data_IF_668369479271
#
_entry.id   IF_668369479271
#
_cell.length_a   1.000
_cell.length_b   1.000
_cell.length_c   1.000
_cell.angle_alpha   90.00
_cell.angle_beta   90.00
_cell.angle_gamma   90.00
#
_symmetry.space_group_name_H-M   'P 1'
#
loop_
_entity.id
_entity.type
_entity.pdbx_description
1 polymer ?
#
# COMPACT_ATOMS: atom_id res chain seq x y z
N UNK A 1 3.51 21.41 -7.44
CA UNK A 1 2.22 20.83 -7.29
C UNK A 1 2.61 19.09 -7.02
N UNK A 2 3.78 18.67 -7.31
CA UNK A 2 3.49 16.84 -6.84
C UNK A 2 3.41 16.74 -5.00
N UNK A 3 4.28 17.80 -4.48
CA UNK A 3 3.63 17.56 -3.29
C UNK A 3 2.38 17.34 -2.39
N UNK A 4 1.16 18.00 -3.40
CA UNK A 4 0.09 17.58 -3.56
C UNK A 4 -0.45 16.20 -3.28
N UNK A 5 0.67 15.01 -4.01
CA UNK A 5 0.57 13.85 -3.59
C UNK A 5 1.06 13.52 -2.55
N UNK A 6 2.13 14.31 -1.74
CA UNK A 6 2.92 13.53 -0.68
C UNK A 6 2.15 13.05 0.39
N UNK A 7 0.93 14.26 0.57
CA UNK A 7 -0.09 13.38 1.90
C UNK A 7 -0.76 12.68 1.67
N UNK A 8 -0.98 12.28 0.66
CA UNK A 8 -2.02 10.63 0.25
C UNK A 8 -0.91 9.52 0.14
N UNK A 9 0.08 9.86 0.08
CA UNK A 9 1.19 8.67 -0.39
C UNK A 9 1.62 8.57 1.33
N UNK A 10 2.14 9.44 2.01
CA UNK A 10 2.47 9.53 3.30
C UNK A 10 1.42 8.73 4.04
N UNK A 11 0.41 9.16 3.88
CA UNK A 11 -0.75 8.43 4.56
C UNK A 11 -0.66 6.84 4.17
N UNK A 12 -0.89 6.74 3.05
CA UNK A 12 -0.75 5.39 2.51
C UNK A 12 0.41 4.57 3.18
N UNK A 13 1.72 4.87 3.44
CA UNK A 13 2.68 4.73 3.79
C UNK A 13 2.64 4.02 5.34
N UNK A 14 2.55 5.29 6.11
CA UNK A 14 1.98 4.99 7.08
C UNK A 14 0.78 4.08 7.60
N UNK A 15 -0.07 3.77 7.11
CA UNK A 15 -0.92 3.03 7.22
C UNK A 15 -0.57 1.25 7.01
N UNK A 16 0.38 1.58 6.26
CA UNK A 16 1.04 -0.12 5.62
C UNK A 16 2.21 -0.58 6.58
N UNK A 17 3.01 0.71 6.90
CA UNK A 17 3.48 0.70 8.05
C UNK A 17 2.78 0.14 10.12
N UNK A 18 1.99 0.46 10.04
CA UNK A 18 1.46 0.52 11.29
C UNK A 18 0.45 -1.06 10.78
N UNK A 19 -0.07 -1.36 9.63
CA UNK A 19 0.10 -2.58 9.21
C UNK A 19 0.94 -4.11 9.55
N UNK A 20 1.85 -3.46 9.34
CA UNK A 20 3.09 -4.50 9.39
C UNK A 20 3.34 -4.46 11.44
N UNK A 21 3.16 -3.15 11.64
CA UNK A 21 3.41 -3.63 13.75
C UNK A 21 2.23 -4.62 13.98
N UNK A 22 0.91 -4.01 13.58
CA UNK A 22 -0.15 -5.02 13.52
C UNK A 22 0.32 -6.37 13.73
N UNK A 23 0.05 -6.77 12.48
CA UNK A 23 0.61 -8.23 12.00
C UNK A 23 1.55 -8.53 13.08
N UNK A 24 2.60 -7.89 13.29
CA UNK A 24 3.56 -9.00 14.09
C UNK A 24 3.38 -8.77 15.93
N UNK A 25 2.16 -7.52 15.90
CA UNK A 25 1.52 -8.08 17.67
C UNK A 25 0.27 -9.18 17.12
N UNK A 26 0.25 -9.26 16.14
CA UNK A 26 -1.33 -10.38 16.32
C UNK A 26 -0.67 -12.06 15.79
N UNK A 27 0.27 -11.70 15.63
CA UNK A 27 1.08 -13.24 14.95
C UNK A 27 1.35 -14.17 16.63
N UNK A 28 1.91 -13.50 18.05
CA UNK A 28 1.92 -14.61 18.86
C UNK A 28 0.50 -14.93 19.26
N UNK A 29 -0.22 -14.45 18.98
CA UNK A 29 -2.10 -14.55 19.14
C UNK A 29 -2.47 -16.26 18.09
N UNK A 30 -1.86 -16.03 16.84
CA UNK A 30 -2.63 -17.16 16.23
C UNK A 30 -1.83 -18.59 16.21
N UNK A 31 -2.63 -19.89 16.07
CA UNK A 31 -2.38 -20.93 16.01
C UNK A 31 -1.53 -21.10 14.62
N UNK A 32 -1.16 -20.08 13.86
CA UNK A 32 -0.69 -20.28 12.68
C UNK A 32 0.52 -20.51 12.74
N UNK A 33 1.22 -21.51 11.66
CA UNK A 33 2.98 -21.59 11.64
C UNK A 33 3.25 -20.84 11.08
N UNK A 34 4.50 -20.64 11.02
CA UNK A 34 5.06 -19.52 10.50
C UNK A 34 5.90 -19.55 9.23
N UNK A 35 5.58 -20.65 8.68
CA UNK A 35 5.66 -20.81 7.75
C UNK A 35 4.25 -20.71 6.71
N UNK A 36 2.79 -20.84 7.09
CA UNK A 36 1.82 -20.24 6.59
C UNK A 36 1.46 -18.93 6.53
N UNK A 37 2.33 -18.00 7.72
CA UNK A 37 2.52 -16.92 7.69
C UNK A 37 3.18 -15.95 6.74
N UNK A 38 4.12 -16.61 6.32
CA UNK A 38 5.55 -16.00 5.01
C UNK A 38 4.57 -15.21 3.90
N UNK A 39 3.41 -16.29 3.23
CA UNK A 39 2.90 -15.16 2.22
C UNK A 39 2.29 -13.75 2.82
N UNK A 40 1.61 -13.64 3.73
CA UNK A 40 0.85 -12.29 3.94
C UNK A 40 1.77 -11.42 4.94
N UNK A 41 2.96 -12.24 5.04
CA UNK A 41 4.18 -11.16 5.50
C UNK A 41 5.12 -10.41 4.76
N UNK A 42 4.95 -11.17 3.32
CA UNK A 42 5.73 -10.53 1.75
C UNK A 42 5.10 -9.66 1.55
N UNK A 43 4.08 -9.85 1.57
CA UNK A 43 2.60 -8.71 0.80
C UNK A 43 2.53 -7.96 1.66
N UNK A 44 2.28 -8.09 2.69
CA UNK A 44 2.44 -6.71 3.73
C UNK A 44 4.26 -5.57 3.53
N UNK A 45 4.75 -6.87 3.42
CA UNK A 45 6.49 -6.10 3.00
C UNK A 45 6.43 -5.13 2.18
N UNK A 46 5.93 -5.86 1.12
CA UNK A 46 6.01 -5.65 -0.34
C UNK A 46 4.99 -3.94 -0.14
N UNK A 47 3.93 -4.21 0.22
CA UNK A 47 2.94 -2.74 0.38
C UNK A 47 3.54 -1.92 0.56
N UNK A 48 3.79 -1.92 1.94
CA UNK A 48 4.99 -1.13 2.82
C UNK A 48 6.01 -0.26 2.32
N UNK A 49 6.91 -1.16 1.41
CA UNK A 49 7.84 -0.89 0.29
C UNK A 49 7.48 -0.16 -0.63
N UNK A 50 6.83 -0.24 -1.41
CA UNK A 50 5.99 0.32 -2.61
C UNK A 50 5.42 1.32 -1.79
N UNK A 51 5.20 1.80 -1.01
CA UNK A 51 4.43 2.54 -0.65
C UNK A 51 5.49 3.90 -0.03
N UNK A 52 5.90 3.55 0.49
CA UNK A 52 7.44 4.20 0.94
C UNK A 52 8.22 4.56 -0.18
N UNK A 53 8.41 4.12 -1.11
CA UNK A 53 9.01 4.56 -2.49
C UNK A 53 7.93 5.37 -2.93
N UNK A 54 6.96 5.40 -3.42
CA UNK A 54 6.07 6.19 -3.56
C UNK A 54 6.10 7.65 -2.89
N UNK A 55 6.41 7.73 -1.88
CA UNK A 55 6.77 8.86 -1.08
C UNK A 55 7.53 9.29 -1.41
N UNK A 56 8.49 8.62 -1.25
CA UNK A 56 10.51 9.15 -1.76
C UNK A 56 10.08 9.67 -3.27
N UNK A 57 9.79 9.03 -4.28
CA UNK A 57 9.31 9.46 -5.70
C UNK A 57 8.67 10.90 -5.66
N UNK A 58 7.50 10.85 -5.09
CA UNK A 58 6.63 12.49 -4.99
C UNK A 58 7.31 13.12 -4.20
N UNK A 59 8.13 13.13 -3.47
CA UNK A 59 9.07 14.44 -3.12
C UNK A 59 10.13 15.09 -3.51
N UNK A 60 10.59 13.73 -4.93
CA UNK A 60 11.93 14.18 -4.91
C UNK A 60 11.87 15.56 -5.53
N UNK A 61 12.94 16.41 -5.85
CA UNK A 61 12.63 17.64 -6.44
C UNK A 61 12.49 17.60 -7.93
N UNK A 62 11.81 18.23 -8.45
CA UNK A 62 11.39 18.02 -10.18
C UNK A 62 12.67 18.51 -10.75
N UNK A 63 13.90 18.80 -10.28
CA UNK A 63 15.75 19.22 -10.92
C UNK A 63 15.96 17.97 -11.56
N UNK A 64 15.88 16.66 -10.06
CA UNK A 64 16.10 15.65 -9.92
C UNK A 64 15.77 14.40 -10.40
N UNK A 65 14.10 14.79 -11.21
CA UNK A 65 13.50 13.91 -11.85
C UNK A 65 13.78 13.89 -13.69
N UNK A 66 14.02 13.16 -14.32
CA UNK A 66 14.17 12.59 -15.36
C UNK A 66 12.47 12.94 -16.14
N UNK A 67 12.31 12.81 -17.27
CA UNK A 67 10.86 12.72 -17.79
C UNK A 67 9.78 11.67 -17.15
N UNK A 68 10.60 10.67 -17.44
CA UNK A 68 9.68 9.16 -16.90
C UNK A 68 9.65 8.92 -15.26
N UNK A 69 9.53 9.70 -14.43
CA UNK A 69 8.98 9.52 -12.86
C UNK A 69 7.25 9.36 -12.76
N UNK A 70 6.87 9.49 -13.83
CA UNK A 70 5.11 9.63 -13.82
C UNK A 70 4.51 8.46 -13.70
N UNK A 71 4.81 7.63 -15.13
CA UNK A 71 4.34 6.12 -15.09
C UNK A 71 4.97 5.07 -14.28
N UNK A 72 6.16 4.93 -14.03
CA UNK A 72 6.53 4.76 -12.37
C UNK A 72 6.08 4.79 -11.40
N UNK A 73 5.64 6.24 -11.00
CA UNK A 73 4.99 6.27 -9.48
C UNK A 73 3.51 6.28 -9.65
N UNK A 74 2.41 6.11 -10.77
CA UNK A 74 1.62 5.24 -11.49
C UNK A 74 2.04 3.83 -11.22
N UNK A 75 2.63 3.14 -11.50
CA UNK A 75 2.99 2.08 -11.63
C UNK A 75 3.10 1.14 -10.29
N UNK A 76 3.40 2.06 -9.47
CA UNK A 76 3.93 2.10 -7.68
C UNK A 76 2.61 2.16 -6.94
N UNK A 77 1.51 3.14 -7.10
CA UNK A 77 0.41 3.38 -6.89
C UNK A 77 -0.29 2.04 -6.91
N UNK A 78 -0.41 1.54 -8.34
CA UNK A 78 -1.41 0.62 -8.70
C UNK A 78 -0.69 -0.73 -7.77
N UNK A 79 0.19 -1.05 -8.07
CA UNK A 79 1.31 -2.05 -6.91
C UNK A 79 0.93 -2.18 -5.45
N UNK A 80 0.80 -0.84 -4.90
CA UNK A 80 0.89 -0.31 -3.76
C UNK A 80 -0.48 -1.17 -3.58
N UNK A 81 -1.52 -0.75 -4.23
CA UNK A 81 -2.78 -0.69 -4.20
C UNK A 81 -3.66 -2.23 -3.54
N UNK A 82 -3.02 -2.95 -5.23
CA UNK A 82 -2.92 -4.42 -5.45
C UNK A 82 -2.53 -5.39 -3.71
N UNK A 83 -1.01 -4.80 -3.63
CA UNK A 83 -0.96 -5.90 -2.48
C UNK A 83 -1.52 -4.99 -0.77
N UNK A 84 -2.15 -3.84 -0.95
CA UNK A 84 -2.90 -3.38 0.26
C UNK A 84 -3.86 -4.00 0.32
N UNK A 85 -4.34 -4.74 -0.80
CA UNK A 85 -6.09 -5.00 -0.84
C UNK A 85 -5.64 -6.79 -0.45
N UNK A 86 -4.38 -7.07 -0.90
CA UNK A 86 -4.26 -8.73 -1.20
C UNK A 86 -3.95 -9.26 0.34
N UNK A 87 -3.08 -8.44 1.33
CA UNK A 87 -2.23 -8.57 2.17
C UNK A 87 -3.38 -8.87 3.36
N UNK A 88 -4.32 -8.08 3.75
CA UNK A 88 -5.79 -8.34 5.12
C UNK A 88 -6.53 -9.97 4.61
N UNK A 89 -6.38 -10.02 3.17
CA UNK A 89 -7.33 -11.06 2.60
C UNK A 89 -6.11 -12.50 3.02
N UNK A 90 -4.97 -12.53 2.58
CA UNK A 90 -4.05 -13.33 2.42
C UNK A 90 -4.19 -13.84 4.20
N UNK A 91 -3.92 -12.64 5.07
CA UNK A 91 -3.94 -12.95 6.62
C UNK A 91 -5.36 -13.65 7.12
N UNK A 92 -6.55 -12.93 6.74
CA UNK A 92 -8.11 -13.59 7.52
C UNK A 92 -8.19 -14.71 6.65
N UNK A 93 -7.90 -15.30 5.42
CA UNK A 93 -7.61 -16.81 5.12
C UNK A 93 -6.50 -17.67 5.64
N UNK A 94 -5.44 -17.44 6.20
CA UNK A 94 -4.63 -18.19 6.58
C UNK A 94 -4.89 -18.35 8.29
N UNK A 95 -5.70 -17.39 8.99
CA UNK A 95 -5.71 -16.88 10.62
C UNK A 95 -7.52 -17.69 10.67
N UNK A 96 -8.13 -18.35 9.59
CA UNK A 96 -9.42 -18.66 9.23
C UNK A 96 -10.63 -17.34 10.22
N UNK A 97 -9.72 -15.91 10.31
CA UNK A 97 -10.64 -14.78 10.54
C UNK A 97 -11.35 -14.21 9.73
N UNK A 98 -11.67 -14.95 8.61
CA UNK A 98 -11.94 -14.17 7.28
C UNK A 98 -13.86 -13.11 7.42
N UNK A 99 -13.60 -12.24 7.62
CA UNK A 99 -14.70 -11.19 6.98
C UNK A 99 -14.36 -10.79 5.59
N UNK A 100 -14.77 -10.86 4.41
CA UNK A 100 -14.33 -10.62 3.15
C UNK A 100 -14.74 -9.04 2.85
N UNK A 101 -15.83 -9.01 3.44
CA UNK A 101 -16.69 -7.49 3.00
C UNK A 101 -15.95 -6.42 4.16
N UNK A 102 -15.21 -6.51 5.04
CA UNK A 102 -14.56 -5.35 5.58
C UNK A 102 -13.76 -4.62 5.16
N UNK A 103 -12.37 -5.72 4.73
CA UNK A 103 -11.49 -5.00 4.89
C UNK A 103 -10.88 -4.87 2.84
N UNK A 104 -11.80 -6.00 1.93
CA UNK A 104 -12.36 -5.32 0.42
C UNK A 104 -12.50 -3.71 0.32
N UNK A 105 -13.51 -3.55 1.18
CA UNK A 105 -14.47 -2.27 0.56
C UNK A 105 -13.37 -1.31 1.38
N UNK A 106 -12.62 -1.33 2.34
CA UNK A 106 -11.56 -0.07 2.90
C UNK A 106 -10.23 -0.44 1.63
N UNK A 107 -10.31 -1.05 1.24
CA UNK A 107 -9.16 -1.83 0.05
C UNK A 107 -8.97 -1.09 -1.15
N UNK A 108 -10.29 -1.33 -1.28
CA UNK A 108 -11.13 -0.62 -3.13
C UNK A 108 -11.15 0.83 -2.78
N UNK A 109 -11.76 1.11 -1.75
CA UNK A 109 -11.79 2.79 -1.64
C UNK A 109 -10.61 3.69 -1.24
N UNK A 110 -9.65 3.02 -0.84
CA UNK A 110 -8.16 3.59 -0.64
C UNK A 110 -7.20 3.72 -2.17
N UNK A 111 -7.43 2.50 -2.46
CA UNK A 111 -7.19 2.09 -3.76
C UNK A 111 -7.57 3.35 -4.95
N UNK A 112 -8.80 3.11 -5.28
CA UNK A 112 -9.68 4.33 -5.97
C UNK A 112 -9.15 5.70 -6.05
N UNK A 113 -9.40 6.11 -4.36
CA UNK A 113 -8.95 7.25 -4.04
C UNK A 113 -7.53 7.43 -4.65
N UNK A 114 -6.56 6.92 -4.16
CA UNK A 114 -5.52 7.15 -4.80
C UNK A 114 -5.22 7.23 -6.47
N UNK A 115 -5.81 6.20 -6.99
CA UNK A 115 -5.83 6.24 -8.27
C UNK A 115 -6.18 7.27 -9.09
N UNK A 116 -7.73 7.92 -8.74
CA UNK A 116 -8.24 9.18 -9.33
C UNK A 116 -7.58 10.65 -8.87
N UNK A 117 -7.06 10.60 -7.56
CA UNK A 117 -6.23 11.87 -7.01
C UNK A 117 -4.93 11.82 -7.98
N UNK A 118 -4.18 10.55 -8.19
CA UNK A 118 -3.02 10.67 -9.19
C UNK A 118 -3.38 11.11 -10.57
N UNK A 119 -4.49 10.51 -10.84
CA UNK A 119 -5.01 10.72 -12.20
C UNK A 119 -5.58 12.29 -12.32
N UNK A 120 -6.12 12.49 -11.36
CA UNK A 120 -6.44 14.10 -11.52
C UNK A 120 -5.28 15.17 -11.45
N UNK A 121 -4.39 14.91 -10.32
CA UNK A 121 -3.15 15.53 -10.54
C UNK A 121 -2.03 15.72 -11.66
N UNK A 122 -2.05 14.45 -12.55
CA UNK A 122 -1.58 14.35 -13.53
C UNK A 122 -2.01 14.88 -14.84
N UNK A 123 -3.16 14.68 -14.78
CA UNK A 123 -4.43 15.45 -15.86
C UNK A 123 -4.35 16.63 -15.90
N UNK A 124 -4.42 17.61 -14.65
CA UNK A 124 -4.83 19.04 -14.39
C UNK A 124 -3.42 19.88 -14.79
N UNK A 125 -2.19 19.37 -15.17
CA UNK A 125 -0.76 20.66 -15.29
C UNK A 125 -0.81 20.98 -16.45
#
# INVERSE_FOLDING_TARGET
MWILLLAPFALLALSQLLALLAFAHAVPETAASPAALAVPLIVYAAAALLSVSAVVLAALPSRLAEPAPREVLIAFAVLASAAVCAAPLLWGRTIGEFHLSHHLVRGALVAACLVLYSWYVASHR
#
